data_IF_334402413057
#
_entry.id   IF_334402413057
#
_cell.length_a   1.000
_cell.length_b   1.000
_cell.length_c   1.000
_cell.angle_alpha   90.00
_cell.angle_beta   90.00
_cell.angle_gamma   90.00
#
_symmetry.space_group_name_H-M   'P 1'
#
loop_
_entity.id
_entity.type
_entity.pdbx_description
1 polymer ?
#
# COMPACT_ATOMS: atom_id res chain seq x y z
N UNK A 1 -5.50 -34.08 34.76
CA UNK A 1 -6.21 -33.27 35.86
C UNK A 1 -4.28 -31.66 35.44
N UNK A 2 -5.38 -30.63 34.53
CA UNK A 2 -4.62 -29.35 34.07
C UNK A 2 -2.99 -29.81 33.44
N UNK A 3 -3.73 -29.29 32.09
CA UNK A 3 -3.74 -27.94 31.58
C UNK A 3 -2.02 -27.03 31.39
N UNK A 4 -1.93 -27.32 30.12
CA UNK A 4 -0.47 -26.67 29.52
C UNK A 4 -0.81 -25.63 28.50
N UNK A 5 -1.42 -24.77 28.35
CA UNK A 5 -1.70 -23.49 27.60
C UNK A 5 -0.12 -23.28 27.44
N UNK A 6 0.52 -23.46 25.69
CA UNK A 6 1.27 -23.21 25.08
C UNK A 6 1.28 -21.54 24.77
N UNK A 7 2.01 -20.57 25.52
CA UNK A 7 1.98 -19.61 25.02
C UNK A 7 2.44 -19.05 23.24
N UNK A 8 1.40 -18.40 22.86
CA UNK A 8 1.25 -17.95 21.22
C UNK A 8 1.63 -16.65 20.76
N UNK A 9 2.88 -16.37 21.50
CA UNK A 9 3.84 -14.97 21.27
C UNK A 9 5.26 -15.22 20.47
N UNK A 10 4.90 -16.32 19.91
CA UNK A 10 6.42 -16.31 19.15
C UNK A 10 6.38 -17.09 17.38
N UNK A 11 5.14 -16.13 17.25
CA UNK A 11 4.42 -16.31 15.57
C UNK A 11 4.43 -15.01 15.08
N UNK A 12 5.49 -13.73 14.97
CA UNK A 12 5.44 -12.71 14.51
C UNK A 12 7.08 -12.33 13.87
N UNK A 13 7.08 -13.24 12.33
CA UNK A 13 8.41 -12.98 11.42
C UNK A 13 9.21 -11.67 11.46
N UNK A 14 8.09 -10.74 11.12
CA UNK A 14 8.44 -9.30 10.98
C UNK A 14 8.70 -8.15 12.33
N UNK A 15 8.49 -8.70 13.73
CA UNK A 15 8.84 -8.20 14.76
C UNK A 15 10.13 -8.57 15.55
N UNK A 16 9.95 -9.72 15.64
CA UNK A 16 10.90 -10.63 16.32
C UNK A 16 12.55 -10.57 15.75
N UNK A 17 12.39 -9.81 14.61
CA UNK A 17 13.91 -9.56 14.08
C UNK A 17 14.49 -7.83 14.84
N UNK A 18 13.41 -7.26 15.25
CA UNK A 18 13.54 -5.95 15.65
C UNK A 18 13.73 -5.52 16.76
N UNK A 19 13.30 -6.20 17.94
CA UNK A 19 13.21 -6.26 19.39
C UNK A 19 15.17 -6.61 19.64
N UNK A 20 15.80 -7.39 19.36
CA UNK A 20 16.88 -7.66 19.81
C UNK A 20 18.03 -6.70 19.83
N UNK A 21 17.80 -5.85 18.71
CA UNK A 21 18.77 -4.78 18.03
C UNK A 21 18.83 -2.76 19.39
N UNK A 22 17.43 -2.87 20.21
CA UNK A 22 16.80 -1.53 20.56
C UNK A 22 17.53 -1.51 22.23
N UNK A 23 17.92 -2.54 22.54
CA UNK A 23 17.98 -2.68 23.95
C UNK A 23 20.00 -1.46 24.77
N UNK A 24 19.92 -1.39 23.65
CA UNK A 24 21.71 -0.91 23.65
C UNK A 24 21.88 0.72 23.83
N UNK A 25 21.13 1.43 24.02
CA UNK A 25 21.10 2.68 23.25
C UNK A 25 20.15 3.94 24.79
N UNK A 26 21.21 4.18 25.41
CA UNK A 26 20.51 5.89 26.11
C UNK A 26 20.04 5.00 27.85
N UNK A 27 20.99 5.47 28.33
CA UNK A 27 20.83 5.83 29.80
C UNK A 27 21.72 7.11 29.62
N UNK A 28 21.23 8.08 30.02
CA UNK A 28 21.82 9.21 30.85
C UNK A 28 21.01 10.31 31.14
N UNK A 29 21.38 11.23 32.59
CA UNK A 29 20.17 11.32 33.65
C UNK A 29 19.93 13.28 33.28
N UNK A 30 18.98 13.60 34.55
CA UNK A 30 19.37 15.06 34.83
C UNK A 30 18.46 15.74 34.26
N UNK A 31 18.05 17.16 34.25
CA UNK A 31 17.04 17.52 35.92
C UNK A 31 16.21 18.64 35.88
N UNK A 32 15.44 18.24 37.23
CA UNK A 32 14.10 19.22 37.60
C UNK A 32 13.87 20.94 37.71
N UNK A 33 13.04 20.67 37.87
CA UNK A 33 12.41 22.33 38.30
C UNK A 33 11.18 23.09 37.71
N UNK A 34 10.73 24.18 37.97
CA UNK A 34 9.98 24.03 39.05
C UNK A 34 8.36 25.03 38.44
N UNK A 35 7.08 24.89 39.11
CA UNK A 35 5.95 25.45 38.79
C UNK A 35 6.50 27.17 39.50
N UNK A 36 5.93 28.39 38.80
CA UNK A 36 4.53 28.81 40.11
C UNK A 36 3.44 29.67 39.30
N UNK A 37 2.19 29.45 39.92
CA UNK A 37 0.77 30.32 39.49
C UNK A 37 0.97 31.66 40.46
N UNK A 38 0.05 32.51 40.17
CA UNK A 38 -0.91 33.26 40.85
C UNK A 38 -0.84 34.37 41.08
N UNK A 39 -2.32 35.14 41.21
CA UNK A 39 -2.77 36.39 41.54
C UNK A 39 -2.36 37.40 40.40
N UNK A 40 -4.06 37.63 40.21
CA UNK A 40 -5.92 37.71 40.82
C UNK A 40 -5.44 39.71 41.38
N UNK A 41 -6.41 39.98 40.63
CA UNK A 41 -7.15 41.47 41.27
C UNK A 41 -6.50 42.58 41.16
N UNK A 42 -7.58 43.66 41.24
CA UNK A 42 -7.02 45.45 41.43
C UNK A 42 -8.11 46.06 40.74
N UNK A 43 -9.22 46.66 41.06
CA UNK A 43 -10.36 47.16 41.70
C UNK A 43 -10.00 48.80 41.01
N UNK A 44 -11.98 49.13 40.29
CA UNK A 44 -12.28 50.42 41.00
C UNK A 44 -12.20 52.08 40.56
N UNK A 45 -12.98 52.41 40.07
CA UNK A 45 -13.36 53.80 40.17
C UNK A 45 -12.89 55.09 39.66
N UNK A 46 -13.65 56.76 39.03
CA UNK A 46 -15.05 56.81 39.34
C UNK A 46 -14.67 57.98 38.88
N UNK A 47 -16.29 58.62 38.03
CA UNK A 47 -16.44 59.97 37.97
C UNK A 47 -16.59 61.17 36.75
N UNK A 48 -17.17 61.31 36.65
CA UNK A 48 -17.90 63.19 35.93
C UNK A 48 -17.09 63.47 34.85
N UNK A 49 -17.35 64.63 34.02
CA UNK A 49 -18.59 64.85 33.31
C UNK A 49 -19.25 65.55 32.28
N UNK A 50 -20.63 66.15 32.22
CA UNK A 50 -20.56 67.42 31.07
C UNK A 50 -21.73 67.04 30.25
N UNK A 51 -22.89 67.33 29.53
CA UNK A 51 -23.80 67.20 28.42
C UNK A 51 -23.26 67.49 27.29
N UNK A 52 -23.98 66.67 26.00
CA UNK A 52 -24.12 67.34 25.00
C UNK A 52 -25.00 66.32 24.08
N UNK A 53 -26.77 67.73 24.32
CA UNK A 53 -27.79 66.86 23.79
C UNK A 53 -27.87 66.30 22.14
N UNK A 54 -27.81 65.21 22.25
CA UNK A 54 -28.11 64.56 21.12
C UNK A 54 -28.47 63.46 20.61
N UNK A 55 -29.72 64.51 20.07
CA UNK A 55 -30.79 63.57 19.35
C UNK A 55 -30.98 62.50 18.26
N UNK A 56 -31.32 61.40 18.88
CA UNK A 56 -30.80 59.74 18.23
C UNK A 56 -31.28 60.18 16.91
N UNK A 57 -30.55 59.74 16.08
CA UNK A 57 -30.49 59.63 14.57
C UNK A 57 -31.61 58.07 14.49
N UNK A 58 -32.62 58.31 13.87
CA UNK A 58 -33.29 57.16 13.67
C UNK A 58 -32.83 55.94 12.97
N UNK A 59 -33.16 54.59 13.34
CA UNK A 59 -32.26 53.01 13.19
C UNK A 59 -32.29 53.43 12.09
N UNK A 60 -32.07 51.91 11.05
CA UNK A 60 -31.78 51.57 9.55
C UNK A 60 -33.31 51.48 9.36
N UNK A 61 -34.39 50.34 10.13
CA UNK A 61 -35.56 50.50 9.51
C UNK A 61 -36.53 51.46 9.83
N UNK A 62 -36.13 52.19 10.80
CA UNK A 62 -37.39 53.73 10.81
C UNK A 62 -36.82 54.12 9.17
N UNK A 63 -35.83 54.53 8.84
CA UNK A 63 -35.35 55.03 8.03
C UNK A 63 -35.92 54.45 6.33
N UNK A 64 -35.78 53.10 6.48
CA UNK A 64 -36.44 52.20 5.69
C UNK A 64 -38.02 51.76 5.57
N UNK A 65 -38.56 51.97 6.21
CA UNK A 65 -40.14 52.63 6.74
C UNK A 65 -40.39 53.62 6.06
N UNK A 66 -39.78 54.91 6.41
CA UNK A 66 -39.84 56.17 5.86
C UNK A 66 -39.78 56.68 4.10
N UNK A 67 -38.57 55.62 3.50
CA UNK A 67 -38.40 55.67 2.13
C UNK A 67 -39.61 54.89 1.44
N UNK A 68 -40.22 53.30 2.44
CA UNK A 68 -41.32 53.02 1.67
C UNK A 68 -42.89 53.83 1.75
N UNK A 69 -42.91 54.64 3.07
CA UNK A 69 -43.80 55.35 3.00
C UNK A 69 -43.83 56.58 2.08
N UNK A 70 -43.06 56.92 1.26
CA UNK A 70 -42.80 58.17 0.32
C UNK A 70 -43.05 57.88 -0.82
N UNK A 71 -42.24 56.59 -1.29
CA UNK A 71 -42.97 55.55 -2.63
C UNK A 71 -44.60 55.17 -2.96
N UNK A 72 -45.36 54.75 -1.51
CA UNK A 72 -46.43 55.22 -1.54
C UNK A 72 -47.52 56.12 -2.04
N UNK A 73 -47.11 57.22 -2.02
CA UNK A 73 -47.67 58.32 -1.87
C UNK A 73 -47.37 59.27 -3.16
N UNK A 74 -45.84 59.12 -3.72
CA UNK A 74 -45.61 59.44 -5.33
C UNK A 74 -47.08 58.78 -6.31
N UNK A 75 -47.54 57.62 -5.80
CA UNK A 75 -48.17 57.16 -6.91
C UNK A 75 -49.90 57.91 -6.80
N UNK A 76 -50.07 58.95 -6.33
CA UNK A 76 -51.32 59.76 -5.89
C UNK A 76 -51.51 60.64 -6.23
N UNK A 77 -49.84 61.19 -6.92
CA UNK A 77 -50.10 62.79 -7.38
C UNK A 77 -49.17 62.89 -8.48
N UNK A 78 -49.80 61.58 -9.66
CA UNK A 78 -49.68 62.51 -11.14
C UNK A 78 -50.93 62.33 -12.23
N UNK A 79 -51.70 63.48 -11.54
CA UNK A 79 -52.80 63.88 -12.50
C UNK A 79 -52.59 65.10 -13.05
N UNK A 80 -52.81 64.90 -14.68
CA UNK A 80 -51.77 66.08 -15.50
C UNK A 80 -51.35 66.54 -15.61
N UNK A 81 -50.23 65.78 -16.35
CA UNK A 81 -49.27 66.53 -17.61
C UNK A 81 -49.40 65.75 -18.69
N UNK A 82 -49.20 66.17 -19.63
CA UNK A 82 -49.53 65.77 -21.16
C UNK A 82 -48.11 64.89 -21.57
N UNK A 83 -49.02 63.91 -22.22
CA UNK A 83 -47.55 62.98 -22.59
C UNK A 83 -47.72 63.37 -24.22
N UNK A 84 -46.25 63.30 -24.42
CA UNK A 84 -46.10 63.70 -25.45
C UNK A 84 -45.80 62.08 -25.94
N UNK A 85 -45.80 61.25 -26.72
CA UNK A 85 -45.40 60.42 -27.16
C UNK A 85 -44.36 59.75 -27.91
N UNK A 86 -43.69 59.69 -26.78
CA UNK A 86 -42.25 59.04 -27.33
C UNK A 86 -41.97 57.90 -27.96
N UNK A 87 -41.21 57.56 -28.67
CA UNK A 87 -41.22 56.45 -29.68
C UNK A 87 -41.02 55.10 -29.52
N UNK A 88 -41.53 54.34 -29.85
CA UNK A 88 -41.77 52.50 -29.46
C UNK A 88 -40.05 52.55 -29.02
N UNK A 89 -38.87 52.94 -29.81
CA UNK A 89 -37.65 52.67 -29.32
C UNK A 89 -37.07 52.69 -27.63
N UNK A 90 -37.40 53.72 -27.21
CA UNK A 90 -36.92 53.72 -25.93
C UNK A 90 -38.01 52.84 -24.77
N UNK A 91 -39.04 52.67 -25.14
CA UNK A 91 -39.64 51.70 -24.16
C UNK A 91 -39.25 50.32 -24.45
N UNK A 92 -38.70 49.97 -25.53
CA UNK A 92 -38.06 48.67 -26.01
C UNK A 92 -36.43 48.70 -24.81
N UNK A 93 -35.68 49.75 -25.13
CA UNK A 93 -34.54 49.61 -24.71
C UNK A 93 -34.63 50.02 -23.06
N UNK A 94 -35.48 50.64 -22.47
CA UNK A 94 -35.89 50.78 -21.16
C UNK A 94 -36.94 49.18 -19.96
N UNK A 95 -36.87 48.46 -21.18
CA UNK A 95 -36.96 46.92 -20.36
C UNK A 95 -36.03 46.32 -20.80
N UNK A 96 -35.44 46.10 -22.37
CA UNK A 96 -34.05 45.88 -21.99
C UNK A 96 -33.10 45.79 -20.78
N UNK A 97 -32.97 47.31 -20.57
CA UNK A 97 -32.20 47.76 -19.25
C UNK A 97 -32.86 47.10 -17.98
N UNK A 98 -34.09 47.10 -17.99
CA UNK A 98 -34.38 46.34 -16.48
C UNK A 98 -34.71 44.53 -16.36
N UNK A 99 -34.98 44.18 -17.52
CA UNK A 99 -34.44 42.76 -17.87
C UNK A 99 -32.80 42.66 -17.30
N UNK A 100 -31.91 43.22 -17.83
CA UNK A 100 -30.34 42.75 -17.77
C UNK A 100 -30.10 43.31 -16.68
N UNK A 101 -30.71 44.45 -15.84
CA UNK A 101 -30.73 44.57 -14.11
C UNK A 101 -31.09 43.25 -13.76
N UNK A 102 -31.98 42.90 -13.42
CA UNK A 102 -32.30 41.52 -12.84
C UNK A 102 -31.87 40.53 -12.91
N UNK A 103 -31.01 40.49 -14.21
CA UNK A 103 -30.23 39.17 -14.46
C UNK A 103 -28.99 39.43 -14.06
N UNK A 104 -28.57 40.82 -13.95
CA UNK A 104 -27.18 41.10 -13.20
C UNK A 104 -27.44 40.84 -11.49
N UNK A 105 -28.39 41.40 -11.27
CA UNK A 105 -28.58 41.59 -9.77
C UNK A 105 -29.28 39.93 -9.44
N UNK A 106 -29.43 38.90 -10.14
CA UNK A 106 -29.79 37.60 -10.08
C UNK A 106 -28.22 36.70 -10.02
N UNK A 107 -27.33 37.41 -11.02
CA UNK A 107 -26.20 36.70 -11.16
C UNK A 107 -25.18 37.31 -9.63
N UNK A 108 -25.36 38.31 -9.17
CA UNK A 108 -24.26 38.83 -8.28
C UNK A 108 -24.96 38.07 -6.88
N UNK A 109 -26.10 37.70 -6.89
CA UNK A 109 -26.56 36.34 -5.75
C UNK A 109 -25.92 34.95 -5.82
N UNK A 110 -26.55 34.59 -7.25
CA UNK A 110 -26.21 32.94 -7.62
C UNK A 110 -24.48 32.66 -7.81
N UNK A 111 -23.77 33.55 -8.39
CA UNK A 111 -22.76 33.29 -8.85
C UNK A 111 -21.98 33.07 -7.59
N UNK A 112 -21.85 34.21 -6.20
CA UNK A 112 -21.41 33.80 -4.20
C UNK A 112 -21.80 32.63 -4.40
N UNK A 113 -23.42 32.37 -4.51
CA UNK A 113 -23.50 30.56 -3.86
C UNK A 113 -23.11 29.96 -4.47
N UNK A 114 -23.24 29.58 -5.73
CA UNK A 114 -22.05 28.52 -6.44
C UNK A 114 -20.85 28.64 -6.05
N UNK A 115 -20.46 29.72 -6.05
CA UNK A 115 -18.68 29.71 -5.48
C UNK A 115 -18.50 28.97 -4.06
N UNK A 116 -19.97 28.78 -3.15
CA UNK A 116 -19.51 28.60 -1.39
C UNK A 116 -20.17 27.52 -1.83
N UNK A 117 -20.91 27.02 -2.67
CA UNK A 117 -21.46 25.64 -2.85
C UNK A 117 -20.54 24.62 -3.30
N UNK A 118 -19.45 25.24 -4.41
CA UNK A 118 -18.23 24.55 -4.77
C UNK A 118 -17.32 24.82 -3.57
N UNK A 119 -16.76 25.55 -3.02
CA UNK A 119 -16.03 25.29 -2.03
C UNK A 119 -16.26 24.59 -0.99
N UNK A 120 -17.51 24.60 -0.67
CA UNK A 120 -18.00 23.29 0.23
C UNK A 120 -17.74 22.20 -0.27
N UNK A 121 -18.46 21.97 -1.61
CA UNK A 121 -18.17 20.48 -1.84
C UNK A 121 -16.48 20.10 -1.83
N UNK A 122 -16.14 21.04 -2.35
CA UNK A 122 -13.77 20.79 -2.23
C UNK A 122 -13.83 20.71 -0.69
N UNK A 123 -14.30 21.52 0.18
CA UNK A 123 -14.07 21.46 1.22
C UNK A 123 -14.98 19.91 2.46
N UNK A 124 -16.08 19.47 1.72
CA UNK A 124 -16.59 18.47 2.18
C UNK A 124 -15.49 17.47 1.56
N UNK A 125 -15.51 17.32 0.14
CA UNK A 125 -14.45 16.54 -0.39
C UNK A 125 -13.09 16.51 0.02
N UNK A 126 -12.30 17.65 0.90
CA UNK A 126 -11.23 17.77 1.13
C UNK A 126 -11.12 17.17 2.95
N UNK A 127 -12.61 17.26 3.28
CA UNK A 127 -12.82 16.62 4.83
C UNK A 127 -13.04 15.07 4.40
N UNK A 128 -13.77 14.76 3.61
CA UNK A 128 -14.56 12.96 3.43
C UNK A 128 -12.53 12.72 2.82
N UNK A 129 -11.68 13.51 2.22
CA UNK A 129 -10.57 12.33 2.09
C UNK A 129 -9.58 13.05 3.41
N UNK A 130 -9.87 14.03 4.11
CA UNK A 130 -8.64 14.55 5.48
C UNK A 130 -9.03 13.36 6.58
N UNK A 131 -10.28 12.91 6.71
CA UNK A 131 -10.29 11.73 7.69
C UNK A 131 -9.69 10.56 7.16
N UNK A 132 -8.31 10.92 6.07
CA UNK A 132 -7.48 10.34 5.87
C UNK A 132 -6.12 11.23 5.69
N UNK A 133 -5.50 10.86 6.11
CA UNK A 133 -4.05 12.01 6.11
C UNK A 133 -3.38 11.64 4.44
N UNK A 134 -3.72 12.74 4.42
CA UNK A 134 -4.04 12.90 2.38
C UNK A 134 -2.29 13.01 2.34
N UNK A 135 -1.51 14.39 2.97
CA UNK A 135 -0.63 14.81 2.53
C UNK A 135 0.23 14.56 4.35
N UNK A 136 1.24 13.54 4.48
CA UNK A 136 2.54 13.13 4.83
C UNK A 136 3.37 13.82 4.60
N UNK A 137 4.50 14.88 4.57
CA UNK A 137 5.44 15.40 4.01
C UNK A 137 6.42 14.47 4.22
N UNK A 138 6.87 13.52 2.97
CA UNK A 138 7.61 12.99 2.31
C UNK A 138 8.70 14.26 2.01
N UNK A 139 9.66 14.16 2.49
CA UNK A 139 10.69 15.25 1.53
C UNK A 139 11.77 14.45 1.03
N UNK A 140 11.51 13.29 0.74
CA UNK A 140 11.93 12.26 -0.27
C UNK A 140 11.65 11.78 -1.50
N UNK A 141 10.31 11.95 -1.94
CA UNK A 141 9.89 12.06 -3.34
C UNK A 141 10.76 12.85 -4.53
N UNK A 142 12.03 13.34 -3.95
CA UNK A 142 12.92 13.56 -4.95
C UNK A 142 13.92 12.19 -5.06
N UNK A 143 13.53 11.03 -5.90
CA UNK A 143 14.58 10.42 -6.21
C UNK A 143 15.94 10.82 -6.07
N UNK A 144 16.71 10.14 -5.30
CA UNK A 144 18.28 10.26 -5.06
C UNK A 144 19.01 9.62 -6.53
N UNK A 145 19.39 10.55 -6.95
CA UNK A 145 19.98 10.60 -8.47
C UNK A 145 20.83 9.21 -7.84
N UNK A 146 21.05 8.22 -8.55
CA UNK A 146 21.22 7.26 -8.46
C UNK A 146 22.97 7.37 -9.04
N UNK A 147 24.49 7.34 -8.01
CA UNK A 147 25.23 7.70 -8.51
C UNK A 147 25.97 7.13 -9.93
N UNK A 148 25.87 7.45 -10.53
CA UNK A 148 26.16 7.49 -12.11
C UNK A 148 27.88 7.44 -11.80
N UNK A 149 28.47 7.35 -11.10
CA UNK A 149 30.12 7.48 -10.54
C UNK A 149 30.85 6.88 -11.89
N UNK A 150 30.45 7.54 -13.27
CA UNK A 150 30.82 7.48 -14.77
C UNK A 150 32.22 7.93 -14.21
N UNK A 151 33.05 6.91 -14.02
CA UNK A 151 34.69 7.20 -14.19
C UNK A 151 35.89 6.02 -13.01
N UNK A 152 35.57 4.92 -13.95
CA UNK A 152 36.10 3.69 -13.55
C UNK A 152 35.76 2.27 -13.73
N UNK A 153 36.04 1.71 -15.22
CA UNK A 153 35.13 1.09 -15.39
C UNK A 153 35.46 -0.50 -14.86
N UNK A 154 36.26 -0.56 -14.05
CA UNK A 154 35.80 -1.55 -12.79
C UNK A 154 35.46 -1.59 -11.54
N UNK A 155 35.07 -0.22 -10.80
CA UNK A 155 34.46 -0.06 -10.09
C UNK A 155 32.68 0.05 -9.90
N UNK A 156 32.54 0.40 -11.30
CA UNK A 156 30.85 0.27 -11.08
C UNK A 156 30.15 -0.95 -10.95
N UNK A 157 30.95 -1.96 -11.68
CA UNK A 157 30.48 -3.22 -11.51
C UNK A 157 30.61 -3.84 -10.08
N UNK A 158 31.64 -3.49 -9.28
CA UNK A 158 32.10 -4.18 -7.83
C UNK A 158 30.50 -3.75 -7.20
N UNK A 159 30.85 -2.35 -6.98
CA UNK A 159 29.31 -1.86 -6.51
C UNK A 159 28.40 -2.07 -7.00
N UNK A 160 27.89 -2.74 -8.10
CA UNK A 160 26.21 -3.08 -7.49
C UNK A 160 26.86 -4.92 -7.17
N UNK A 161 27.77 -5.55 -7.15
CA UNK A 161 28.07 -6.88 -6.36
C UNK A 161 27.90 -7.12 -5.03
N UNK A 162 28.22 -5.14 -4.44
CA UNK A 162 28.50 -5.12 -3.13
C UNK A 162 27.15 -4.50 -2.77
N UNK A 163 25.89 -4.29 -3.13
CA UNK A 163 25.05 -3.06 -3.09
C UNK A 163 24.27 -3.57 -1.14
N UNK A 164 24.57 -4.45 -1.38
CA UNK A 164 23.87 -5.22 0.15
C UNK A 164 24.69 -5.65 1.41
N UNK A 165 25.82 -4.76 1.17
CA UNK A 165 27.07 -4.93 2.24
C UNK A 165 26.45 -4.44 4.04
N UNK A 166 25.89 -3.45 3.47
CA UNK A 166 25.51 -3.02 5.23
C UNK A 166 23.73 -2.69 4.86
N UNK A 167 22.89 -3.95 4.09
CA UNK A 167 21.61 -3.69 3.66
C UNK A 167 20.91 -4.69 4.88
N UNK A 168 20.35 -4.25 5.66
CA UNK A 168 19.73 -5.41 6.96
C UNK A 168 18.43 -5.60 5.72
N UNK A 169 18.02 -7.29 5.69
CA UNK A 169 16.92 -7.83 5.07
C UNK A 169 15.82 -7.49 5.78
N UNK A 170 14.88 -7.06 5.18
CA UNK A 170 13.34 -7.25 5.63
C UNK A 170 12.53 -7.77 4.97
N UNK A 171 10.93 -9.07 5.47
CA UNK A 171 9.97 -9.67 4.40
C UNK A 171 9.31 -8.54 3.95
N UNK A 172 9.57 -7.63 2.81
CA UNK A 172 9.10 -7.09 1.87
C UNK A 172 9.34 -7.82 0.73
N UNK A 173 8.18 -7.32 -0.64
CA UNK A 173 7.97 -8.33 -1.73
C UNK A 173 7.82 -7.01 -2.57
N UNK A 174 8.90 -6.38 -3.16
CA UNK A 174 9.18 -5.48 -3.91
C UNK A 174 8.30 -6.16 -5.49
N UNK A 175 6.75 -5.75 -5.43
CA UNK A 175 6.40 -5.86 -6.83
C UNK A 175 7.12 -4.90 -7.92
N UNK A 176 7.14 -6.10 -8.44
CA UNK A 176 8.13 -5.20 -10.29
C UNK A 176 7.96 -4.22 -11.02
N UNK A 177 8.56 -3.13 -10.68
CA UNK A 177 8.52 -1.64 -10.92
C UNK A 177 9.29 -1.46 -12.18
N UNK A 178 8.89 -2.16 -13.30
CA UNK A 178 9.28 -1.83 -14.88
C UNK A 178 9.11 -0.24 -14.88
N UNK A 179 9.12 0.46 -14.14
CA UNK A 179 9.10 2.20 -14.09
C UNK A 179 10.18 2.41 -13.43
N UNK A 180 10.70 1.43 -12.56
CA UNK A 180 12.31 1.84 -12.31
C UNK A 180 13.15 1.15 -13.53
N UNK A 181 14.47 1.83 -13.39
CA UNK A 181 16.03 2.21 -13.97
C UNK A 181 16.12 0.35 -14.00
N UNK A 182 16.48 -0.13 -12.62
CA UNK A 182 17.51 -0.91 -12.09
C UNK A 182 16.25 -2.38 -11.33
N UNK A 183 14.88 -2.38 -11.38
CA UNK A 183 14.33 -3.24 -10.49
C UNK A 183 14.91 -4.02 -9.31
N UNK A 184 15.66 -4.95 -9.66
CA UNK A 184 16.41 -5.77 -8.68
C UNK A 184 17.06 -5.27 -7.76
N UNK A 185 17.79 -4.16 -7.95
CA UNK A 185 18.95 -3.55 -7.37
C UNK A 185 18.08 -2.87 -6.69
N UNK A 186 17.39 -2.07 -7.22
CA UNK A 186 16.67 -0.89 -6.22
C UNK A 186 16.04 -2.39 -4.95
N UNK A 187 15.25 -3.04 -5.47
CA UNK A 187 14.50 -3.89 -4.42
C UNK A 187 15.68 -4.23 -3.14
N UNK A 188 16.45 -4.85 -3.74
CA UNK A 188 18.17 -5.27 -2.71
C UNK A 188 18.76 -4.25 -1.92
N UNK A 189 18.50 -3.11 -2.16
CA UNK A 189 19.25 -1.84 -1.50
C UNK A 189 18.25 -1.19 -0.73
N UNK A 190 16.91 -1.61 -0.39
CA UNK A 190 16.09 -1.29 0.28
C UNK A 190 16.21 -2.69 1.01
N UNK A 191 16.77 -3.71 1.15
CA UNK A 191 16.39 -4.84 1.83
C UNK A 191 15.54 -5.90 1.58
N UNK A 192 15.08 -5.53 0.48
CA UNK A 192 13.60 -6.63 0.34
C UNK A 192 14.16 -7.89 -0.23
N UNK A 193 13.61 -8.71 0.76
CA UNK A 193 13.96 -10.68 0.44
C UNK A 193 13.27 -11.31 -0.32
N UNK A 194 12.05 -10.18 -1.18
CA UNK A 194 11.07 -10.84 -2.40
C UNK A 194 11.72 -10.19 -3.54
N UNK A 195 11.60 -10.10 -4.94
CA UNK A 195 11.34 -9.56 -5.70
C UNK A 195 10.19 -10.38 -7.19
N UNK A 196 9.65 -9.97 -8.16
CA UNK A 196 8.85 -10.06 -8.89
C UNK A 196 9.56 -9.96 -10.01
N UNK A 197 9.19 -11.13 -11.19
CA UNK A 197 9.49 -10.67 -12.48
C UNK A 197 8.24 -11.79 -13.46
N UNK A 198 7.45 -10.36 -13.96
CA UNK A 198 6.58 -11.13 -14.78
C UNK A 198 7.08 -11.19 -16.41
N UNK A 199 7.21 -11.96 -16.61
CA UNK A 199 7.38 -13.12 -17.73
C UNK A 199 6.72 -13.34 -18.31
N UNK A 200 6.48 -12.78 -19.91
CA UNK A 200 6.34 -13.43 -21.21
C UNK A 200 6.85 -13.95 -22.26
N UNK A 201 6.37 -15.14 -22.60
CA UNK A 201 7.00 -16.23 -23.69
C UNK A 201 6.70 -15.35 -24.96
N UNK A 202 7.33 -15.41 -26.08
CA UNK A 202 7.63 -15.04 -27.33
C UNK A 202 8.31 -15.54 -28.06
N UNK A 203 8.62 -16.23 -29.08
CA UNK A 203 9.08 -16.89 -30.20
C UNK A 203 10.81 -17.45 -29.26
N UNK A 204 9.76 -18.60 -28.09
CA UNK A 204 10.88 -19.98 -27.40
C UNK A 204 12.21 -18.70 -26.36
N UNK A 205 11.73 -17.27 -26.01
CA UNK A 205 12.30 -16.57 -25.59
C UNK A 205 11.66 -15.39 -23.82
N UNK A 206 11.84 -15.55 -22.68
CA UNK A 206 11.17 -14.82 -21.91
C UNK A 206 11.56 -13.35 -21.76
N UNK A 207 10.58 -12.65 -22.16
CA UNK A 207 10.71 -11.03 -21.97
C UNK A 207 10.22 -11.10 -20.73
N UNK A 208 10.51 -9.70 -20.01
CA UNK A 208 9.91 -9.14 -19.03
C UNK A 208 9.66 -7.55 -18.89
N UNK A 209 8.34 -7.70 -18.57
CA UNK A 209 7.21 -6.55 -18.63
C UNK A 209 6.09 -6.73 -18.04
N UNK A 210 5.29 -5.46 -17.16
CA UNK A 210 3.79 -5.38 -16.90
C UNK A 210 3.17 -5.97 -18.05
N UNK A 211 3.24 -5.62 -19.32
CA UNK A 211 2.66 -5.86 -20.48
C UNK A 211 2.76 -6.08 -21.24
N UNK A 212 2.20 -6.64 -22.74
CA UNK A 212 3.14 -7.13 -23.77
C UNK A 212 3.60 -5.51 -24.32
N UNK A 213 2.82 -4.56 -24.10
CA UNK A 213 3.07 -3.27 -24.85
C UNK A 213 4.71 -2.67 -24.67
N UNK A 214 5.27 -3.29 -22.84
CA UNK A 214 6.11 -2.56 -22.40
C UNK A 214 7.40 -3.95 -22.59
N UNK A 215 7.24 -4.77 -23.41
CA UNK A 215 8.25 -5.30 -23.82
C UNK A 215 9.26 -5.13 -24.59
N UNK A 216 10.70 -5.48 -24.67
CA UNK A 216 11.56 -4.53 -25.41
C UNK A 216 12.72 -5.86 -25.56
N UNK A 217 13.41 -5.93 -26.66
CA UNK A 217 14.17 -7.25 -26.50
C UNK A 217 15.68 -7.20 -26.15
N UNK A 218 15.80 -6.21 -25.14
CA UNK A 218 17.30 -6.03 -24.37
C UNK A 218 16.29 -6.64 -22.48
N UNK A 219 15.65 -6.70 -22.62
CA UNK A 219 14.51 -6.83 -21.39
C UNK A 219 14.41 -8.12 -21.18
N UNK A 220 15.07 -8.99 -20.79
CA UNK A 220 14.70 -10.85 -20.54
C UNK A 220 15.05 -11.06 -19.24
N UNK A 221 14.58 -12.33 -18.96
CA UNK A 221 14.48 -12.93 -17.71
C UNK A 221 15.62 -13.33 -17.17
N UNK A 222 16.80 -13.22 -17.86
CA UNK A 222 18.36 -13.93 -17.72
C UNK A 222 18.94 -12.75 -17.77
N UNK A 223 18.48 -11.53 -18.46
CA UNK A 223 19.13 -10.07 -18.31
C UNK A 223 19.16 -9.58 -17.06
N UNK A 224 17.69 -9.40 -17.04
CA UNK A 224 17.10 -8.68 -15.54
C UNK A 224 17.28 -9.42 -14.29
N UNK A 225 17.51 -10.78 -14.30
CA UNK A 225 17.35 -11.42 -12.99
C UNK A 225 18.38 -11.90 -13.17
N UNK A 226 18.51 -14.04 -13.62
CA UNK A 226 19.08 -14.94 -13.20
C UNK A 226 20.78 -14.47 -13.54
N UNK A 227 21.40 -13.63 -14.91
CA UNK A 227 22.65 -13.41 -14.64
C UNK A 227 22.75 -12.25 -13.52
N UNK A 228 22.41 -10.77 -12.86
CA UNK A 228 22.71 -10.34 -12.29
C UNK A 228 22.90 -10.92 -10.71
N UNK A 229 21.63 -12.14 -10.31
CA UNK A 229 22.04 -12.52 -9.18
C UNK A 229 23.37 -13.90 -9.17
N UNK A 230 23.47 -14.55 -10.38
CA UNK A 230 24.46 -15.47 -10.25
C UNK A 230 25.61 -14.88 -10.28
N UNK A 231 25.96 -13.73 -10.65
CA UNK A 231 27.43 -12.56 -10.83
C UNK A 231 27.34 -12.36 -9.06
N UNK A 232 26.18 -12.17 -8.52
CA UNK A 232 26.21 -11.52 -6.79
C UNK A 232 26.50 -12.37 -6.28
N UNK A 233 25.85 -13.83 -6.50
CA UNK A 233 26.32 -14.37 -5.60
C UNK A 233 27.64 -15.86 -6.14
N UNK A 234 28.29 -16.05 -6.98
CA UNK A 234 29.50 -16.28 -7.59
C UNK A 234 30.57 -14.99 -6.33
N UNK A 235 30.28 -13.82 -7.01
CA UNK A 235 31.08 -12.77 -6.02
C UNK A 235 31.20 -13.23 -4.54
N UNK A 236 29.91 -13.39 -3.74
CA UNK A 236 29.90 -13.75 -2.34
C UNK A 236 30.19 -15.05 -2.06
N UNK A 237 30.40 -16.01 -2.79
CA UNK A 237 30.99 -17.32 -2.66
C UNK A 237 32.46 -18.01 -3.29
N UNK A 238 32.53 -16.71 -4.18
CA UNK A 238 34.21 -17.09 -4.20
C UNK A 238 34.98 -17.33 -3.34
N UNK A 239 35.89 -18.47 -3.37
CA UNK A 239 36.71 -18.82 -2.13
C UNK A 239 38.07 -17.64 -2.17
N UNK A 240 37.67 -17.11 -1.14
CA UNK A 240 39.28 -16.32 -0.68
C UNK A 240 40.53 -16.84 -0.63
N UNK A 241 41.82 -16.43 -0.89
CA UNK A 241 42.91 -17.21 -1.04
C UNK A 241 43.41 -17.78 0.53
N UNK A 242 42.46 -17.46 2.16
CA UNK A 242 42.92 -17.90 2.99
C UNK A 242 41.47 -18.92 3.42
N UNK A 243 40.14 -18.61 3.17
CA UNK A 243 39.54 -19.50 2.88
C UNK A 243 38.91 -20.91 2.55
N UNK A 244 38.54 -21.77 3.87
CA UNK A 244 38.43 -23.05 3.75
C UNK A 244 36.82 -22.97 2.90
N UNK A 245 36.69 -24.30 1.76
CA UNK A 245 35.19 -25.06 1.26
C UNK A 245 34.11 -24.56 2.56
N UNK A 246 33.05 -23.63 2.64
CA UNK A 246 31.92 -24.04 3.03
C UNK A 246 31.18 -25.03 2.59
N UNK A 247 30.25 -26.12 2.89
CA UNK A 247 29.25 -26.41 2.29
C UNK A 247 27.92 -25.84 2.24
N UNK A 248 27.62 -24.51 3.31
CA UNK A 248 26.94 -23.62 2.81
C UNK A 248 26.88 -22.20 2.34
N UNK A 249 25.71 -22.21 1.31
CA UNK A 249 26.53 -20.99 0.40
C UNK A 249 25.74 -19.83 1.27
N UNK A 250 26.50 -18.90 1.39
CA UNK A 250 26.29 -17.26 1.36
C UNK A 250 24.85 -16.76 0.38
N UNK A 251 23.80 -15.83 1.05
CA UNK A 251 22.60 -15.36 0.69
C UNK A 251 23.38 -13.90 0.10
N UNK A 252 22.02 -13.08 -0.79
CA UNK A 252 22.52 -12.13 -1.25
C UNK A 252 23.23 -11.18 -0.46
N UNK A 253 22.77 -11.34 1.18
CA UNK A 253 22.60 -10.09 1.95
C UNK A 253 23.88 -10.53 3.07
N UNK A 254 25.15 -9.46 3.39
CA UNK A 254 26.05 -9.75 3.84
C UNK A 254 25.80 -10.05 5.09
N UNK A 255 24.75 -9.04 5.55
CA UNK A 255 24.31 -8.28 7.32
C UNK A 255 23.62 -10.11 7.77
N UNK A 256 23.21 -10.84 6.78
CA UNK A 256 22.39 -12.00 7.26
C UNK A 256 22.50 -13.18 5.69
N UNK A 257 23.87 -13.61 6.16
CA UNK A 257 24.31 -14.78 4.70
C UNK A 257 23.97 -16.21 5.07
N UNK A 258 22.05 -16.64 5.58
CA UNK A 258 21.41 -17.63 5.53
C UNK A 258 20.48 -17.08 4.83
N UNK A 259 19.68 -15.49 4.41
CA UNK A 259 18.53 -15.06 3.84
C UNK A 259 18.54 -15.36 2.77
N UNK A 260 17.59 -16.37 2.65
CA UNK A 260 17.30 -16.51 1.28
C UNK A 260 16.48 -15.38 0.20
N UNK A 261 16.72 -15.15 -0.94
CA UNK A 261 15.65 -14.20 -1.99
C UNK A 261 15.06 -14.91 -2.80
N UNK A 262 13.49 -14.54 -2.51
CA UNK A 262 12.50 -15.01 -2.77
C UNK A 262 12.32 -14.18 -4.33
N UNK A 263 12.66 -15.21 -5.47
CA UNK A 263 12.60 -14.79 -7.07
C UNK A 263 11.21 -15.41 -7.35
N UNK A 264 10.14 -14.29 -7.10
CA UNK A 264 8.96 -14.56 -7.55
C UNK A 264 8.29 -14.33 -9.00
N UNK A 265 8.08 -15.59 -9.94
CA UNK A 265 8.31 -15.49 -11.39
C UNK A 265 6.25 -15.28 -11.67
N UNK A 266 5.64 -14.29 -12.77
CA UNK A 266 4.73 -14.15 -13.03
C UNK A 266 4.52 -14.52 -14.11
N UNK A 267 3.85 -16.05 -14.46
CA UNK A 267 3.73 -16.18 -16.14
C UNK A 267 2.48 -15.65 -16.27
N UNK A 268 2.73 -14.62 -17.06
CA UNK A 268 1.61 -13.33 -18.09
C UNK A 268 0.73 -14.23 -18.81
N UNK A 269 1.63 -15.37 -19.70
CA UNK A 269 0.65 -15.59 -21.05
C UNK A 269 0.74 -17.58 -20.72
N UNK A 270 0.90 -18.10 -21.52
CA UNK A 270 0.59 -19.92 -21.40
C UNK A 270 1.59 -20.23 -20.41
N UNK A 271 1.40 -20.82 -19.33
CA UNK A 271 2.05 -21.28 -18.05
C UNK A 271 2.98 -22.75 -18.63
N UNK A 272 2.34 -23.01 -19.34
CA UNK A 272 2.95 -24.87 -19.59
C UNK A 272 3.50 -24.30 -20.45
N UNK A 273 3.75 -23.29 -21.49
CA UNK A 273 4.98 -23.28 -22.40
C UNK A 273 6.16 -22.40 -21.84
N UNK A 274 5.87 -21.34 -20.90
CA UNK A 274 7.26 -20.78 -20.04
C UNK A 274 7.84 -21.78 -19.31
N UNK A 275 6.72 -22.49 -18.31
CA UNK A 275 7.40 -23.65 -17.09
C UNK A 275 8.94 -23.91 -17.91
N UNK A 276 9.01 -24.55 -18.66
CA UNK A 276 9.83 -25.63 -19.08
C UNK A 276 11.15 -24.35 -19.43
N UNK A 277 10.82 -22.94 -20.23
CA UNK A 277 12.05 -22.45 -20.72
C UNK A 277 12.10 -21.45 -19.23
N UNK A 278 11.70 -21.52 -18.46
CA UNK A 278 11.95 -20.89 -16.86
C UNK A 278 12.76 -21.80 -16.34
N UNK A 279 12.46 -23.29 -15.88
CA UNK A 279 13.63 -24.04 -15.38
C UNK A 279 14.87 -24.26 -16.39
N UNK A 280 14.99 -24.09 -17.85
CA UNK A 280 15.76 -23.92 -18.24
C UNK A 280 16.94 -22.79 -17.60
N UNK A 281 15.86 -21.61 -18.13
CA UNK A 281 17.66 -20.61 -17.18
C UNK A 281 17.72 -20.84 -16.00
N UNK A 282 16.64 -21.11 -14.99
CA UNK A 282 17.35 -21.69 -13.84
C UNK A 282 18.67 -22.51 -14.15
N UNK A 283 18.93 -23.09 -14.73
CA UNK A 283 20.00 -24.13 -14.52
C UNK A 283 21.19 -23.23 -14.33
N UNK A 284 21.56 -22.16 -14.58
CA UNK A 284 23.06 -21.19 -14.58
C UNK A 284 22.88 -21.26 -12.42
N UNK A 285 21.67 -21.37 -12.00
CA UNK A 285 21.70 -21.06 -10.68
C UNK A 285 21.32 -22.35 -9.87
N UNK A 286 21.15 -23.40 -10.42
CA UNK A 286 20.82 -24.50 -9.99
C UNK A 286 22.00 -25.81 -10.03
N UNK A 287 23.08 -25.47 -10.95
CA UNK A 287 24.11 -25.73 -10.88
C UNK A 287 25.23 -25.77 -9.73
N UNK A 288 24.95 -24.37 -9.62
CA UNK A 288 26.15 -23.83 -9.19
C UNK A 288 25.36 -23.85 -7.22
N UNK A 289 24.09 -24.53 -6.95
CA UNK A 289 23.66 -25.28 -5.56
C UNK A 289 23.44 -23.95 -5.52
N UNK A 290 22.85 -22.67 -5.59
CA UNK A 290 22.06 -21.50 -5.42
C UNK A 290 20.52 -21.62 -5.07
N UNK A 291 20.20 -22.71 -5.40
CA UNK A 291 18.20 -22.78 -5.31
C UNK A 291 17.92 -23.54 -4.06
N UNK A 292 17.12 -23.13 -3.31
CA UNK A 292 16.35 -23.94 -2.42
C UNK A 292 15.17 -24.93 -3.71
N UNK A 293 15.49 -26.14 -3.09
CA UNK A 293 14.79 -27.27 -3.97
C UNK A 293 14.34 -28.54 -2.98
N UNK A 294 13.70 -28.97 -3.20
CA UNK A 294 12.46 -30.64 -2.71
C UNK A 294 13.66 -31.57 -3.45
N UNK A 295 13.97 -32.53 -2.01
CA UNK A 295 14.47 -33.53 -2.19
C UNK A 295 14.12 -34.64 -2.70
N UNK A 296 12.17 -34.66 -2.50
CA UNK A 296 11.44 -36.54 -2.63
C UNK A 296 11.12 -36.33 -0.88
N UNK A 297 12.06 -35.95 -0.18
CA UNK A 297 11.62 -35.63 0.88
C UNK A 297 11.51 -34.99 1.70
N UNK A 298 12.34 -34.24 1.47
CA UNK A 298 12.43 -32.61 2.51
C UNK A 298 13.02 -31.33 1.37
N UNK A 299 13.03 -29.90 2.20
CA UNK A 299 12.94 -28.79 1.32
C UNK A 299 14.32 -28.34 1.69
N UNK A 300 15.36 -28.02 1.18
CA UNK A 300 16.69 -27.60 1.33
C UNK A 300 16.59 -26.47 1.06
N UNK A 301 17.10 -25.66 2.03
CA UNK A 301 17.06 -23.99 1.89
C UNK A 301 18.69 -23.70 1.06
N UNK A 302 17.96 -22.64 -0.16
CA UNK A 302 19.68 -22.51 -0.79
C UNK A 302 19.64 -20.73 -0.92
N UNK A 303 20.73 -20.17 -1.55
CA UNK A 303 20.19 -18.60 -1.34
C UNK A 303 19.20 -18.01 -2.35
N UNK A 304 18.44 -18.67 -3.08
CA UNK A 304 17.15 -18.23 -3.89
C UNK A 304 16.44 -18.99 -3.91
N UNK A 305 14.86 -18.93 -3.49
CA UNK A 305 13.65 -19.58 -3.73
C UNK A 305 13.39 -19.30 -4.56
N UNK A 306 12.75 -20.06 -5.60
CA UNK A 306 11.92 -19.54 -6.87
C UNK A 306 10.35 -20.01 -6.31
N UNK A 307 9.64 -19.18 -6.78
CA UNK A 307 8.40 -18.95 -6.61
C UNK A 307 7.44 -18.78 -7.86
N UNK A 308 6.73 -19.79 -8.54
CA UNK A 308 6.11 -19.07 -9.78
C UNK A 308 4.48 -19.38 -9.08
N UNK A 309 4.00 -17.99 -10.11
CA UNK A 309 2.58 -17.68 -9.89
C UNK A 309 2.42 -16.83 -10.99
N UNK A 310 0.56 -16.61 -11.12
CA UNK A 310 0.12 -16.01 -12.36
C UNK A 310 -0.43 -17.60 -12.89
N UNK A 311 -0.39 -17.51 -14.50
CA UNK A 311 -0.65 -18.91 -14.62
C UNK A 311 -0.17 -20.03 -15.22
N UNK A 312 0.91 -20.02 -13.47
CA UNK A 312 2.32 -21.00 -12.93
C UNK A 312 0.99 -22.53 -13.61
N UNK A 313 1.71 -23.49 -14.21
CA UNK A 313 1.34 -24.56 -14.20
C UNK A 313 1.43 -25.83 -12.91
N UNK A 314 0.70 -25.86 -11.42
CA UNK A 314 0.74 -26.92 -10.18
C UNK A 314 1.05 -28.18 -10.78
N UNK A 315 0.50 -28.37 -12.27
CA UNK A 315 0.86 -29.65 -12.26
C UNK A 315 2.04 -30.26 -13.12
N UNK A 316 2.81 -28.99 -13.69
CA UNK A 316 3.84 -29.19 -14.36
C UNK A 316 5.17 -29.06 -13.11
N UNK A 317 4.61 -28.26 -11.93
CA UNK A 317 5.62 -27.80 -10.73
C UNK A 317 5.50 -28.68 -9.83
N UNK A 318 4.50 -30.03 -9.94
CA UNK A 318 4.43 -31.09 -8.99
C UNK A 318 4.40 -32.25 -9.43
N UNK A 319 5.01 -32.13 -10.79
CA UNK A 319 4.98 -33.50 -11.16
C UNK A 319 6.49 -34.42 -11.22
N UNK A 320 7.38 -33.81 -10.86
CA UNK A 320 9.03 -34.38 -10.39
C UNK A 320 8.80 -34.81 -9.31
N UNK A 321 8.44 -36.12 -8.50
CA UNK A 321 8.14 -36.16 -7.09
C UNK A 321 9.79 -36.02 -6.31
N UNK A 322 11.10 -36.62 -7.23
CA UNK A 322 12.61 -36.60 -6.74
C UNK A 322 13.10 -35.06 -6.74
N UNK A 323 13.10 -34.53 -7.42
CA UNK A 323 13.33 -33.28 -7.29
C UNK A 323 13.20 -31.94 -7.96
N UNK A 324 12.46 -30.64 -7.54
CA UNK A 324 11.65 -29.47 -8.05
C UNK A 324 13.03 -28.37 -7.21
N UNK A 325 12.91 -27.20 -7.75
CA UNK A 325 13.69 -26.06 -7.42
C UNK A 325 12.92 -24.89 -7.49
N UNK A 326 11.53 -25.08 -8.26
CA UNK A 326 10.51 -23.90 -8.64
C UNK A 326 8.99 -24.51 -7.43
N UNK A 327 8.75 -23.95 -6.60
CA UNK A 327 7.66 -23.70 -5.88
C UNK A 327 6.56 -23.13 -6.67
N UNK A 328 5.44 -23.42 -5.66
CA UNK A 328 4.20 -22.97 -6.38
C UNK A 328 3.70 -21.64 -5.20
N UNK A 329 2.80 -20.54 -5.92
CA UNK A 329 2.35 -19.42 -5.55
C UNK A 329 1.07 -20.03 -4.91
N UNK A 330 0.34 -20.51 -4.00
CA UNK A 330 -0.62 -21.14 -3.30
C UNK A 330 -2.05 -20.46 -3.23
N UNK A 331 -3.00 -20.65 -3.72
CA UNK A 331 -4.44 -19.33 -3.36
C UNK A 331 -4.50 -19.12 -2.47
N UNK A 332 -4.24 -18.17 -1.33
CA UNK A 332 -4.18 -17.75 -0.05
C UNK A 332 -5.83 -17.77 0.40
N UNK A 333 -6.55 -17.43 -0.43
CA UNK A 333 -8.59 -17.22 -0.22
C UNK A 333 -8.88 -18.95 0.03
N UNK A 334 -8.54 -19.38 -0.57
CA UNK A 334 -8.52 -21.06 -0.38
C UNK A 334 -8.06 -21.81 1.04
N UNK A 335 -7.29 -20.96 1.47
CA UNK A 335 -6.65 -21.78 2.70
C UNK A 335 -6.93 -21.16 3.87
N UNK A 336 -8.45 -20.23 4.13
CA UNK A 336 -8.64 -19.98 5.61
C UNK A 336 -8.78 -20.87 6.51
N UNK A 337 -8.45 -20.80 7.80
CA UNK A 337 -8.82 -21.89 9.01
C UNK A 337 -9.55 -20.71 10.00
N UNK A 338 -10.72 -21.63 10.48
CA UNK A 338 -11.40 -20.94 11.56
C UNK A 338 -11.41 -22.24 12.89
N UNK A 339 -10.06 -22.45 12.81
CA UNK A 339 -9.61 -23.42 14.38
C UNK A 339 -9.94 -22.35 15.47
N UNK A 340 -9.95 -21.11 15.63
CA UNK A 340 -10.44 -20.38 16.20
C UNK A 340 -11.45 -19.83 16.51
N UNK A 341 -12.57 -19.44 15.82
CA UNK A 341 -14.19 -19.30 16.17
C UNK A 341 -14.90 -20.65 16.80
N UNK A 342 -14.15 -21.95 15.95
CA UNK A 342 -14.55 -23.55 16.61
C UNK A 342 -14.28 -23.38 17.80
N UNK A 343 -13.47 -22.55 18.92
CA UNK A 343 -13.34 -23.46 19.95
C UNK A 343 -13.53 -22.41 21.12
N UNK A 344 -15.21 -21.55 20.51
CA UNK A 344 -16.12 -21.03 21.46
C UNK A 344 -16.93 -21.41 21.57
N UNK A 345 -17.93 -22.41 20.67
CA UNK A 345 -18.80 -22.90 20.19
C UNK A 345 -19.00 -24.27 20.78
N UNK A 346 -18.66 -24.88 21.98
CA UNK A 346 -19.32 -25.97 23.06
C UNK A 346 -20.13 -26.04 23.49
N UNK A 347 -21.48 -25.31 22.14
CA UNK A 347 -22.71 -25.82 22.48
C UNK A 347 -23.90 -25.50 21.33
N UNK A 348 -23.98 -26.72 19.95
CA UNK A 348 -24.66 -26.42 18.89
C UNK A 348 -25.10 -27.48 17.94
N UNK A 349 -25.09 -28.20 18.12
CA UNK A 349 -26.01 -28.97 17.26
C UNK A 349 -26.61 -28.22 16.01
N UNK A 350 -26.27 -27.82 14.90
CA UNK A 350 -26.82 -27.54 13.58
C UNK A 350 -26.83 -28.31 12.11
N UNK A 351 -27.36 -29.27 11.76
CA UNK A 351 -27.35 -29.69 10.40
C UNK A 351 -26.67 -29.00 9.64
N UNK A 352 -25.40 -29.13 8.59
CA UNK A 352 -24.92 -28.86 7.43
C UNK A 352 -26.47 -29.11 6.10
N UNK A 353 -26.73 -28.12 6.05
CA UNK A 353 -27.46 -28.13 4.43
C UNK A 353 -26.24 -27.81 3.52
N UNK A 354 -26.23 -29.19 2.63
CA UNK A 354 -25.31 -29.30 1.76
C UNK A 354 -25.74 -28.98 0.58
N UNK A 355 -25.59 -28.05 0.02
CA UNK A 355 -25.50 -27.11 -1.20
C UNK A 355 -24.15 -27.52 -2.06
N UNK A 356 -24.42 -29.06 -2.54
CA UNK A 356 -23.45 -29.30 -3.63
C UNK A 356 -23.70 -28.47 -4.80
N UNK A 357 -23.07 -27.25 -5.58
CA UNK A 357 -23.01 -26.59 -6.66
C UNK A 357 -21.26 -27.49 -7.20
N UNK A 358 -22.02 -28.06 -7.92
CA UNK A 358 -21.39 -29.07 -9.30
C UNK A 358 -20.04 -27.63 -9.78
N UNK A 359 -19.21 -27.19 -9.60
CA UNK A 359 -18.45 -26.48 -9.97
C UNK A 359 -17.59 -26.90 -11.18
N UNK A 360 -18.46 -27.02 -12.29
CA UNK A 360 -18.25 -27.28 -13.54
C UNK A 360 -16.42 -27.30 -13.69
N UNK A 361 -15.79 -27.57 -14.41
CA UNK A 361 -14.43 -27.96 -14.85
C UNK A 361 -14.09 -26.59 -15.75
N UNK A 362 -14.24 -25.36 -15.36
CA UNK A 362 -14.00 -24.18 -15.96
C UNK A 362 -12.18 -24.00 -15.55
N UNK A 363 -11.48 -24.36 -16.84
CA UNK A 363 -10.28 -24.41 -17.03
C UNK A 363 -9.57 -22.82 -16.51
N UNK A 364 -9.75 -22.81 -15.30
CA UNK A 364 -9.41 -21.19 -14.35
C UNK A 364 -8.24 -20.93 -14.63
N UNK A 365 -7.70 -19.71 -15.65
CA UNK A 365 -6.59 -19.27 -15.57
C UNK A 365 -6.24 -18.25 -14.90
N UNK A 366 -5.58 -17.91 -14.11
CA UNK A 366 -4.69 -16.99 -13.04
C UNK A 366 -4.16 -17.33 -12.22
N UNK A 367 -3.44 -17.05 -10.95
CA UNK A 367 -2.84 -16.66 -10.00
C UNK A 367 -3.51 -17.95 -9.06
N UNK A 368 -2.80 -19.16 -8.79
CA UNK A 368 -2.93 -20.40 -8.19
C UNK A 368 -3.91 -21.47 -8.43
N UNK A 369 -4.33 -21.48 -9.74
CA UNK A 369 -5.25 -22.05 -10.20
C UNK A 369 -5.16 -23.04 -11.22
N UNK A 370 -3.82 -22.46 -12.01
CA UNK A 370 -3.66 -23.47 -13.49
C UNK A 370 -3.13 -24.86 -13.17
N UNK A 371 -3.99 -26.06 -13.43
CA UNK A 371 -3.40 -27.22 -13.29
C UNK A 371 -3.44 -27.84 -12.04
N UNK A 372 -4.13 -26.94 -10.69
CA UNK A 372 -4.72 -27.20 -9.60
C UNK A 372 -6.35 -28.59 -9.96
N UNK A 373 -6.33 -29.27 -8.84
CA UNK A 373 -7.86 -30.06 -8.98
C UNK A 373 -8.37 -29.60 -7.37
N UNK A 374 -9.62 -30.32 -7.05
CA UNK A 374 -10.33 -29.98 -5.69
C UNK A 374 -9.35 -30.44 -5.12
N UNK A 375 -8.69 -31.90 -5.05
CA UNK A 375 -8.08 -33.01 -4.27
C UNK A 375 -5.92 -32.04 -4.06
N UNK A 376 -5.99 -31.09 -4.67
CA UNK A 376 -4.95 -30.35 -4.65
C UNK A 376 -4.17 -29.84 -3.25
N UNK A 377 -3.16 -30.13 -2.62
CA UNK A 377 -2.89 -29.90 -1.34
C UNK A 377 -1.88 -28.66 -1.72
N UNK A 378 -1.83 -28.10 -0.41
CA UNK A 378 -0.49 -26.72 -0.53
C UNK A 378 0.14 -27.11 0.82
N UNK A 379 1.26 -26.84 0.83
CA UNK A 379 2.51 -27.00 1.86
C UNK A 379 3.68 -26.66 1.56
N UNK A 380 4.81 -26.96 2.61
CA UNK A 380 6.11 -26.22 2.47
C UNK A 380 6.97 -27.13 1.01
N UNK A 381 6.77 -28.22 0.58
CA UNK A 381 6.79 -29.66 -0.13
C UNK A 381 6.40 -28.91 -1.29
N UNK A 382 5.66 -27.91 -1.59
CA UNK A 382 5.17 -27.81 -3.03
C UNK A 382 5.42 -26.19 -3.33
N UNK A 383 4.67 -25.23 -2.22
CA UNK A 383 4.83 -23.92 -2.27
C UNK A 383 5.56 -23.14 -1.63
N UNK A 384 5.71 -22.39 -1.44
CA UNK A 384 6.63 -21.28 -0.37
C UNK A 384 5.61 -20.48 -0.04
N UNK A 385 4.99 -19.12 -1.12
CA UNK A 385 3.53 -18.08 -0.94
C UNK A 385 2.45 -18.89 -0.82
N UNK A 386 1.83 -18.21 -0.26
CA UNK A 386 0.58 -17.97 -0.49
C UNK A 386 -0.18 -16.78 -0.82
N UNK A 387 -0.67 -16.76 -1.87
CA UNK A 387 -1.06 -14.90 -2.22
C UNK A 387 -2.39 -14.91 -2.81
N UNK A 388 -2.99 -13.34 -2.23
CA UNK A 388 -3.93 -13.24 -2.83
C UNK A 388 -4.21 -11.33 -3.05
N UNK A 389 -5.26 -11.24 -4.36
CA UNK A 389 -5.42 -9.84 -4.13
C UNK A 389 -6.44 -9.38 -2.96
N UNK A 390 -5.90 -8.43 -2.55
CA UNK A 390 -6.62 -7.88 -0.77
C UNK A 390 -7.85 -7.09 -1.28
N UNK A 391 -8.01 -6.37 -2.53
CA UNK A 391 -9.33 -6.17 -2.47
C UNK A 391 -10.69 -7.02 -2.88
N UNK A 392 -10.07 -7.89 -4.07
CA UNK A 392 -10.81 -9.02 -4.28
C UNK A 392 -11.24 -10.03 -3.19
N UNK A 393 -10.40 -10.61 -2.36
CA UNK A 393 -10.45 -11.00 -1.13
C UNK A 393 -11.17 -10.30 -0.03
N UNK A 394 -10.49 -9.36 0.49
CA UNK A 394 -11.27 -8.51 1.81
C UNK A 394 -12.11 -7.45 1.40
N UNK A 395 -12.39 -6.83 -0.36
CA UNK A 395 -12.98 -6.04 0.15
C UNK A 395 -12.52 -4.54 0.11
N UNK A 396 -13.74 -3.33 0.07
CA UNK A 396 -13.17 -2.19 0.34
C UNK A 396 -13.68 -1.93 1.48
N UNK A 397 -12.68 -0.69 2.28
CA UNK A 397 -12.81 -0.68 3.79
C UNK A 397 -13.01 0.91 3.72
N UNK A 398 -14.27 0.82 3.88
CA UNK A 398 -15.72 1.91 4.27
C UNK A 398 -14.88 2.84 5.44
N UNK A 399 -14.83 4.35 5.14
CA UNK A 399 -14.25 5.23 5.25
C UNK A 399 -12.66 4.67 6.42
N UNK A 400 -12.31 3.88 5.59
CA UNK A 400 -10.83 3.34 5.87
C UNK A 400 -10.92 2.53 7.42
N UNK A 401 -12.19 1.72 7.73
CA UNK A 401 -12.58 1.36 8.82
C UNK A 401 -11.73 -0.49 7.99
N UNK A 402 -11.75 -1.29 9.11
CA UNK A 402 -11.84 -2.58 8.74
C UNK A 402 -12.60 -3.19 9.51
N UNK A 403 -13.49 -3.93 8.87
CA UNK A 403 -15.01 -4.60 9.73
C UNK A 403 -14.41 -5.78 10.46
N UNK A 404 -14.65 -6.25 11.65
CA UNK A 404 -14.56 -7.49 12.24
C UNK A 404 -14.56 -8.65 11.33
N UNK A 405 -15.41 -8.75 10.62
CA UNK A 405 -15.55 -10.03 9.72
C UNK A 405 -14.42 -10.10 8.40
N UNK A 406 -13.54 -8.45 7.91
CA UNK A 406 -12.49 -8.86 7.26
C UNK A 406 -11.50 -9.05 8.22
N UNK A 407 -11.57 -8.42 9.35
CA UNK A 407 -10.03 -9.09 10.30
C UNK A 407 -9.90 -10.33 10.44
N UNK A 408 -11.70 -10.87 10.90
CA UNK A 408 -11.63 -12.24 10.59
C UNK A 408 -10.64 -12.98 9.17
N UNK A 409 -11.78 -12.27 8.63
CA UNK A 409 -11.19 -13.60 6.90
C UNK A 409 -9.28 -13.29 6.78
N UNK A 410 -8.73 -11.96 7.27
CA UNK A 410 -7.46 -12.02 6.85
C UNK A 410 -6.50 -12.54 8.09
N UNK A 411 -7.07 -12.80 9.67
CA UNK A 411 -6.55 -13.73 9.88
C UNK A 411 -6.81 -14.89 9.78
N UNK A 412 -8.08 -15.38 9.42
CA UNK A 412 -7.97 -16.71 9.44
C UNK A 412 -6.75 -17.32 8.09
N UNK A 413 -6.76 -16.35 7.08
CA UNK A 413 -6.20 -16.76 5.47
C UNK A 413 -4.94 -16.89 6.33
N UNK A 414 -4.23 -15.79 6.76
CA UNK A 414 -2.46 -15.88 7.71
C UNK A 414 -2.68 -17.34 8.47
N UNK A 415 -3.37 -17.58 9.53
CA UNK A 415 -3.17 -19.01 10.05
C UNK A 415 -3.14 -19.91 9.15
N UNK A 416 -4.26 -19.86 8.30
CA UNK A 416 -4.33 -20.99 6.98
C UNK A 416 -2.83 -21.24 6.24
N UNK A 417 -1.96 -20.30 6.29
CA UNK A 417 -0.68 -20.24 5.27
C UNK A 417 0.15 -20.94 6.60
N UNK A 418 0.24 -20.18 7.20
CA UNK A 418 0.93 -20.22 8.57
C UNK A 418 0.80 -21.74 9.04
N UNK A 419 -0.17 -22.60 9.41
CA UNK A 419 -0.53 -23.59 9.80
C UNK A 419 -0.26 -25.32 8.24
N UNK A 420 0.23 -24.44 7.30
CA UNK A 420 0.89 -25.21 6.27
C UNK A 420 2.08 -25.19 5.82
N UNK A 421 3.03 -23.88 6.59
CA UNK A 421 4.31 -23.56 6.33
C UNK A 421 4.70 -22.98 4.91
N UNK A 422 3.71 -22.04 5.14
CA UNK A 422 4.06 -21.12 3.91
C UNK A 422 3.49 -19.79 3.59
N UNK A 423 4.14 -18.61 3.31
CA UNK A 423 4.30 -17.06 3.82
C UNK A 423 3.32 -16.64 3.16
N UNK A 424 2.26 -16.26 4.07
CA UNK A 424 1.10 -15.32 3.71
C UNK A 424 1.47 -13.97 2.37
N UNK A 425 0.99 -13.74 1.37
CA UNK A 425 1.12 -12.55 1.05
C UNK A 425 0.01 -11.49 -0.04
N UNK A 426 -0.04 -10.58 0.32
CA UNK A 426 -1.32 -9.39 -0.18
C UNK A 426 -1.01 -8.85 -1.04
N UNK A 427 -1.30 -9.49 -2.14
CA UNK A 427 -0.84 -8.24 -3.45
C UNK A 427 -2.31 -6.71 -3.72
N UNK A 428 -2.23 -5.63 -4.13
CA UNK A 428 -3.38 -5.20 -4.85
C UNK A 428 -4.12 -4.88 -3.05
N UNK A 429 -3.58 -4.21 -1.89
CA UNK A 429 -3.54 -3.49 -0.86
C UNK A 429 -3.70 -1.64 -1.43
N UNK A 430 -4.47 -1.18 -0.68
CA UNK A 430 -4.79 0.10 -1.24
C UNK A 430 -3.18 0.72 -0.91
N UNK A 431 -2.65 1.89 -2.06
CA UNK A 431 -1.54 2.10 -2.52
C UNK A 431 -1.53 4.20 -1.58
N UNK A 432 -2.84 4.33 -1.99
CA UNK A 432 -3.57 5.58 -2.08
C UNK A 432 -4.75 5.90 -1.22
N UNK A 433 -5.45 6.67 0.18
CA UNK A 433 -4.24 8.08 0.53
C UNK A 433 -3.23 6.80 1.93
N UNK A 434 -1.83 7.94 1.87
CA UNK A 434 -0.63 6.84 2.34
C UNK A 434 -1.39 6.68 3.60
N UNK A 435 -2.16 7.25 4.57
CA UNK A 435 -2.44 6.56 5.90
C UNK A 435 -3.21 5.94 5.96
N UNK A 436 -4.47 5.57 5.01
CA UNK A 436 -4.93 4.00 4.70
C UNK A 436 -4.03 2.69 4.34
N UNK A 437 -3.29 3.08 3.59
CA UNK A 437 -2.13 2.12 3.01
C UNK A 437 -1.27 1.95 4.39
N UNK A 438 -0.64 2.30 5.24
CA UNK A 438 0.24 2.39 6.43
C UNK A 438 -0.94 1.74 7.14
N UNK A 439 -2.11 1.66 7.51
CA UNK A 439 -2.84 1.36 8.62
C UNK A 439 -3.34 0.09 8.14
N UNK A 440 -3.19 -0.51 6.87
CA UNK A 440 -3.55 -1.65 6.45
C UNK A 440 -1.91 -2.70 6.03
N UNK A 441 -0.83 -2.29 6.33
CA UNK A 441 0.09 -2.28 6.18
C UNK A 441 0.59 -2.71 7.83
N UNK A 442 0.24 -1.82 8.61
CA UNK A 442 0.27 -2.12 10.54
C UNK A 442 -0.54 -3.23 10.36
N UNK A 443 -2.19 -3.68 10.34
CA UNK A 443 -2.63 -4.42 10.62
C UNK A 443 -2.11 -5.25 10.22
N UNK A 444 -1.91 -6.05 8.86
CA UNK A 444 -1.36 -7.03 7.94
C UNK A 444 -0.11 -7.59 8.95
N UNK A 445 1.05 -6.74 9.16
CA UNK A 445 2.33 -7.00 10.19
C UNK A 445 1.92 -7.56 11.72
N UNK A 446 0.81 -6.60 12.52
CA UNK A 446 0.14 -7.57 13.66
C UNK A 446 -0.33 -8.44 13.11
N UNK A 447 -0.96 -9.13 12.40
CA UNK A 447 -1.47 -10.17 11.99
C UNK A 447 -0.55 -11.26 11.85
N UNK A 448 0.75 -10.99 11.74
CA UNK A 448 2.05 -11.47 11.04
C UNK A 448 1.28 -12.29 9.89
N UNK A 449 1.54 -11.48 8.53
CA UNK A 449 1.37 -11.65 7.68
C UNK A 449 3.49 -11.96 7.50
N UNK A 450 3.46 -13.25 6.52
CA UNK A 450 4.70 -13.31 5.61
C UNK A 450 5.29 -12.48 5.12
N UNK A 451 4.74 -11.77 4.12
CA UNK A 451 5.44 -10.94 3.04
C UNK A 451 4.25 -9.58 3.24
N UNK A 452 5.44 -8.60 3.42
CA UNK A 452 4.60 -7.17 2.93
C UNK A 452 4.80 -6.96 1.40
N UNK A 453 3.29 -6.79 1.20
CA UNK A 453 4.23 -6.71 -0.72
C UNK A 453 3.82 -5.06 -1.54
N UNK A 454 4.52 -4.36 -1.76
CA UNK A 454 4.18 -2.98 -1.97
C UNK A 454 5.28 -1.61 -3.24
N UNK A 455 4.92 -1.06 -4.15
CA UNK A 455 5.85 -0.17 -4.43
C UNK A 455 6.57 0.75 -3.53
N UNK A 456 6.38 1.05 -2.35
CA UNK A 456 6.56 2.41 -1.99
C UNK A 456 7.78 1.32 -0.98
N UNK A 457 9.21 1.14 -1.34
CA UNK A 457 9.80 0.35 -0.45
C UNK A 457 10.71 1.09 0.76
N UNK A 458 11.16 2.20 0.20
CA UNK A 458 11.71 2.88 1.64
C UNK A 458 10.54 3.12 2.65
N UNK A 459 9.09 3.59 2.29
CA UNK A 459 7.84 3.41 2.93
C UNK A 459 7.87 1.90 3.68
N UNK A 460 7.96 0.69 3.31
CA UNK A 460 7.62 -0.58 3.67
C UNK A 460 8.73 -0.63 4.65
N UNK A 461 9.91 -0.15 4.34
CA UNK A 461 11.28 -0.09 5.23
C UNK A 461 11.30 0.00 6.57
N UNK A 462 10.16 0.87 7.05
CA UNK A 462 10.11 2.09 8.32
C UNK A 462 9.81 0.59 9.38
N UNK A 463 9.16 -0.12 8.87
CA UNK A 463 7.99 -0.97 10.10
C UNK A 463 7.21 -0.40 11.22
N UNK A 464 7.77 0.96 11.25
CA UNK A 464 6.84 1.35 12.13
C UNK A 464 6.52 2.75 11.30
N UNK A 465 4.64 2.25 10.76
CA UNK A 465 3.85 3.41 10.34
C UNK A 465 2.93 4.09 11.32
N UNK A 466 3.35 3.81 12.77
CA UNK A 466 2.50 4.59 13.74
C UNK A 466 2.41 6.22 13.60
N UNK A 467 1.06 7.08 13.45
CA UNK A 467 0.89 8.08 13.49
C UNK A 467 2.02 8.65 15.02
N UNK A 468 3.08 9.56 14.44
CA UNK A 468 3.99 10.46 15.29
C UNK A 468 2.79 11.58 15.71
N UNK A 469 2.51 11.35 16.72
CA UNK A 469 1.83 12.03 17.67
C UNK A 469 2.87 13.45 17.70
N UNK A 470 2.77 14.72 16.25
CA UNK A 470 3.07 15.57 16.86
C UNK A 470 2.27 15.98 18.06
N UNK A 471 2.99 16.31 19.45
CA UNK A 471 2.45 17.29 20.47
C UNK A 471 2.51 18.43 19.98
N UNK A 472 1.46 18.94 19.28
CA UNK A 472 0.87 20.34 18.75
C UNK A 472 0.44 20.83 19.83
N UNK A 473 1.12 21.68 20.33
CA UNK A 473 0.22 22.43 21.56
C UNK A 473 -0.74 23.12 21.50
N UNK A 474 -1.63 22.30 22.82
CA UNK A 474 -2.61 22.74 22.78
C UNK A 474 -2.86 21.62 24.40
N UNK A 475 -2.05 22.46 25.13
CA UNK A 475 -2.50 22.05 26.85
C UNK A 475 -3.66 23.17 27.42
#
# INVERSE_FOLDING_TARGET
MASGASDFRHTQPLLHEFNTYDSDITSKTKSSNASLRALEDGDASTFSSEDNELRPRPGFWRRLLMSARRRRNDAARDGAFQRVRLENDDKRKTRKNKWRKRHVARACVIVPLLLVIFFGLVHILNVFLGFIPIFWDDPSALSRDWPIHGKHGSDATSNLLDITRDVTPIPCHSHNDYWRRVPLYDALHWGCTGVEADVWIYDEELYVGHSANSLTHGRTFRSMYVDPLVKMLDHKNELGEIGTTSKTKNGIFDTATAQTLVLLVDFKNDGHTIFPVVARHLTALREKGYLTYYDGTSTIEGPITVVATGNAPFDLITANSTYRDIFFDAPLDSLYDDSVASSNDSAGQSESSNDSISSEITTRGGQGTVGTTPSSHFDSTNSYYASVNFGKSIGWLWFGHISEVQLDLISGQIRGAHARGLKSRYWGAPKWPIGLRNKVWKLLVEEGVGYLNGDDLRGMTRLDWGLKKHWGLLS
#
